data_IF_844547253176
#
_entry.id   IF_844547253176
#
_cell.length_a   1.000
_cell.length_b   1.000
_cell.length_c   1.000
_cell.angle_alpha   90.00
_cell.angle_beta   90.00
_cell.angle_gamma   90.00
#
_symmetry.space_group_name_H-M   'P 1'
#
loop_
_entity.id
_entity.type
_entity.pdbx_description
1 polymer ?
#
# COMPACT_ATOMS: atom_id res chain seq x y z
N UNK A 1 -12.82 21.31 13.00
CA UNK A 1 -10.52 20.83 12.87
C UNK A 1 -10.71 19.69 13.30
N UNK A 2 -10.27 18.58 12.00
CA UNK A 2 -10.09 17.10 12.20
C UNK A 2 -9.54 16.91 13.75
N UNK A 3 -9.09 16.26 14.35
CA UNK A 3 -8.72 15.10 15.90
C UNK A 3 -7.89 14.44 15.63
N UNK A 4 -6.58 14.47 15.61
CA UNK A 4 -5.37 13.86 15.06
C UNK A 4 -4.55 13.96 15.64
N UNK A 5 -3.63 12.88 15.98
CA UNK A 5 -2.38 13.32 16.84
C UNK A 5 -1.51 13.58 15.94
N UNK A 6 -0.21 14.25 16.52
CA UNK A 6 1.39 14.23 15.74
C UNK A 6 2.09 14.40 16.86
N UNK A 7 3.22 13.82 16.53
CA UNK A 7 4.88 14.17 17.84
C UNK A 7 5.16 15.35 17.43
N UNK A 8 5.70 16.17 18.38
CA UNK A 8 6.45 17.78 18.39
C UNK A 8 7.41 17.69 17.03
N UNK A 9 8.18 16.70 16.85
CA UNK A 9 8.88 16.75 15.73
C UNK A 9 8.34 16.30 14.48
N UNK A 10 7.32 16.37 14.14
CA UNK A 10 6.35 16.03 12.73
C UNK A 10 5.63 17.09 12.60
N UNK A 11 6.16 17.30 11.38
CA UNK A 11 6.12 18.33 10.03
C UNK A 11 4.79 18.28 9.38
N UNK A 12 3.75 19.34 9.41
CA UNK A 12 2.85 19.15 8.30
C UNK A 12 2.45 20.24 7.81
N UNK A 13 2.47 20.41 6.38
CA UNK A 13 2.49 21.36 5.78
C UNK A 13 1.02 22.01 5.85
N UNK A 14 0.61 23.34 5.13
CA UNK A 14 -0.79 24.00 5.16
C UNK A 14 -1.02 23.39 3.83
N UNK A 15 -2.55 23.02 3.95
CA UNK A 15 -3.15 22.48 2.89
C UNK A 15 -2.74 21.20 2.97
N UNK A 16 -2.58 20.06 3.92
CA UNK A 16 -2.99 18.62 4.07
C UNK A 16 -3.94 18.71 5.31
N UNK A 17 -4.92 17.35 4.36
CA UNK A 17 -6.00 16.96 5.19
C UNK A 17 -5.93 15.77 6.13
N UNK A 18 -5.89 15.78 7.24
CA UNK A 18 -5.52 14.58 8.45
C UNK A 18 -7.36 14.44 8.50
N UNK A 19 -7.25 13.24 8.75
CA UNK A 19 -8.94 12.31 9.18
C UNK A 19 -8.76 12.13 10.50
N UNK A 20 -10.02 12.10 11.22
CA UNK A 20 -9.81 12.07 12.53
C UNK A 20 -9.46 10.55 13.41
N UNK A 21 -8.79 10.92 14.57
CA UNK A 21 -7.89 9.44 15.23
C UNK A 21 -7.13 8.87 14.67
N UNK A 22 -6.28 10.06 13.89
CA UNK A 22 -4.95 9.53 12.58
C UNK A 22 -3.79 10.09 13.63
N UNK A 23 -2.78 8.97 13.68
CA UNK A 23 -1.33 9.29 14.61
C UNK A 23 -0.18 9.21 13.18
N UNK A 24 0.43 10.74 13.95
CA UNK A 24 1.80 10.99 13.27
C UNK A 24 2.94 10.89 13.86
N UNK A 25 3.89 10.21 13.97
CA UNK A 25 4.94 9.88 14.36
C UNK A 25 6.29 10.51 13.94
N UNK A 26 7.16 10.66 15.37
CA UNK A 26 8.67 11.98 15.06
C UNK A 26 8.49 11.41 13.80
N UNK A 27 9.59 12.26 13.36
CA UNK A 27 10.24 12.84 12.16
C UNK A 27 9.52 12.82 10.90
N UNK A 28 8.25 12.50 11.09
CA UNK A 28 7.26 12.60 9.70
C UNK A 28 7.17 13.75 9.17
N UNK A 29 6.90 13.88 7.46
CA UNK A 29 6.95 15.28 7.16
C UNK A 29 5.63 14.60 5.93
N UNK A 30 4.97 15.81 6.17
CA UNK A 30 3.44 14.96 5.61
C UNK A 30 3.32 16.50 4.73
N UNK A 31 3.53 16.56 3.43
CA UNK A 31 2.73 17.83 2.37
C UNK A 31 1.18 17.90 2.23
N UNK A 32 1.49 18.71 0.66
CA UNK A 32 -0.42 18.76 0.70
C UNK A 32 -0.93 17.45 0.30
N UNK A 33 -1.00 16.31 1.05
CA UNK A 33 -2.03 15.05 0.90
C UNK A 33 -3.09 14.93 2.02
N UNK A 34 -4.08 14.25 0.93
CA UNK A 34 -5.29 13.92 1.87
C UNK A 34 -5.02 12.45 2.88
N UNK A 35 -5.15 12.13 3.97
CA UNK A 35 -4.84 11.21 5.42
C UNK A 35 -6.47 11.45 5.44
N UNK A 36 -7.26 9.93 5.20
CA UNK A 36 -8.19 9.26 5.90
C UNK A 36 -8.52 9.45 7.31
N UNK A 37 -9.04 8.55 8.38
CA UNK A 37 -9.59 8.55 9.34
C UNK A 37 -8.66 7.22 9.78
N UNK A 38 -8.39 7.26 11.20
CA UNK A 38 -7.65 6.18 11.74
C UNK A 38 -6.15 5.65 11.36
N UNK A 39 -5.86 6.30 10.37
CA UNK A 39 -4.69 6.30 9.82
C UNK A 39 -3.11 6.13 10.29
N UNK A 40 -2.40 5.04 10.67
CA UNK A 40 -0.68 5.61 11.57
C UNK A 40 0.10 5.78 10.36
N UNK A 41 1.24 7.03 10.59
CA UNK A 41 3.03 7.13 9.80
C UNK A 41 3.06 6.84 11.16
N UNK A 42 3.97 6.11 10.34
CA UNK A 42 4.92 5.55 11.49
C UNK A 42 6.42 7.13 11.30
N UNK A 43 7.57 6.17 12.42
CA UNK A 43 8.19 7.19 12.35
C UNK A 43 9.68 7.23 10.93
N UNK A 44 9.49 8.82 10.44
CA UNK A 44 10.42 9.12 9.39
C UNK A 44 9.65 8.62 7.99
N UNK A 45 8.01 9.19 8.06
CA UNK A 45 7.49 8.70 7.05
C UNK A 45 7.57 9.84 6.27
N UNK A 46 7.44 10.32 5.14
CA UNK A 46 7.59 11.14 3.91
C UNK A 46 6.31 11.24 3.07
N UNK A 47 5.30 11.79 3.31
CA UNK A 47 4.14 12.79 2.36
C UNK A 47 4.27 13.01 1.38
N UNK A 48 4.66 12.90 -0.22
CA UNK A 48 4.18 14.38 -1.02
C UNK A 48 2.89 14.82 -1.31
N UNK A 49 3.11 15.62 -1.73
CA UNK A 49 1.75 16.13 -2.38
C UNK A 49 0.78 15.29 -3.14
N UNK A 50 -0.60 15.82 -3.30
CA UNK A 50 -1.26 14.79 -4.05
C UNK A 50 -1.49 13.10 -3.45
N UNK A 51 -0.58 12.39 -2.50
CA UNK A 51 -0.89 11.49 -1.88
C UNK A 51 -2.13 11.55 -1.52
N UNK A 52 -2.73 10.33 -1.37
CA UNK A 52 -4.16 10.30 -0.89
C UNK A 52 -4.04 8.53 -0.27
N UNK A 53 -4.41 8.59 1.29
CA UNK A 53 -4.45 7.40 1.80
C UNK A 53 -6.09 7.66 2.56
N UNK A 54 -7.06 6.74 2.03
CA UNK A 54 -8.17 5.75 2.30
C UNK A 54 -7.98 5.80 3.89
N UNK A 55 -9.14 5.46 4.64
CA UNK A 55 -9.33 4.96 6.19
C UNK A 55 -8.50 4.23 6.61
N UNK A 56 -8.06 3.46 7.59
CA UNK A 56 -7.63 2.85 8.31
C UNK A 56 -5.87 2.41 7.86
N UNK A 57 -5.25 3.00 6.86
CA UNK A 57 -4.01 2.89 6.29
C UNK A 57 -3.08 2.91 7.72
N UNK A 58 -2.07 1.94 7.60
CA UNK A 58 -0.89 1.43 8.32
C UNK A 58 0.55 1.67 7.59
N UNK A 59 0.95 3.06 7.56
CA UNK A 59 2.25 3.41 6.91
C UNK A 59 2.93 3.22 8.30
N UNK A 60 4.52 2.09 7.93
CA UNK A 60 5.54 1.79 8.77
C UNK A 60 6.89 3.00 8.62
N UNK A 61 7.75 2.28 9.57
CA UNK A 61 9.06 3.49 9.35
C UNK A 61 9.31 3.75 8.23
N UNK A 62 9.95 4.77 8.11
CA UNK A 62 11.15 4.80 7.10
C UNK A 62 10.32 4.63 5.17
N UNK A 63 9.34 5.12 5.47
CA UNK A 63 8.18 5.18 4.32
C UNK A 63 8.43 6.51 3.38
N UNK A 64 8.82 6.55 2.19
CA UNK A 64 8.26 7.42 1.34
C UNK A 64 7.41 7.29 0.35
N UNK A 65 6.34 8.09 0.48
CA UNK A 65 4.99 7.85 -0.65
C UNK A 65 5.03 9.40 -1.44
N UNK A 66 5.67 9.34 -2.88
CA UNK A 66 5.95 10.00 -3.81
C UNK A 66 4.33 10.87 -4.34
N UNK A 67 4.63 11.79 -4.55
CA UNK A 67 2.94 11.99 -5.93
C UNK A 67 3.07 10.93 -7.00
N UNK A 68 1.50 10.67 -6.71
CA UNK A 68 1.23 9.49 -7.95
C UNK A 68 0.55 8.47 -6.83
N UNK A 69 1.08 8.36 -5.91
CA UNK A 69 0.52 7.45 -4.68
C UNK A 69 -0.74 7.35 -4.37
N UNK A 70 -2.19 6.69 -4.60
CA UNK A 70 -3.03 6.39 -3.90
C UNK A 70 -3.19 4.96 -3.25
N UNK A 71 -3.52 4.99 -2.04
CA UNK A 71 -4.15 4.00 -1.50
C UNK A 71 -5.50 4.11 -1.10
N UNK A 72 -6.32 2.68 -1.03
CA UNK A 72 -7.76 3.05 -0.32
C UNK A 72 -7.54 2.20 0.80
N UNK A 73 -8.70 2.20 1.61
CA UNK A 73 -9.27 1.49 3.12
C UNK A 73 -8.24 0.15 3.16
N UNK A 74 -7.69 0.38 4.84
CA UNK A 74 -7.57 -0.89 5.37
C UNK A 74 -5.96 -1.66 4.64
N UNK A 75 -5.14 -0.32 4.20
CA UNK A 75 -3.99 -0.87 3.52
C UNK A 75 -2.92 -0.78 4.27
N UNK A 76 -1.87 -2.16 4.25
CA UNK A 76 -0.93 -2.04 5.27
C UNK A 76 0.91 -1.94 4.40
N UNK A 77 1.59 -0.75 4.44
CA UNK A 77 2.80 -0.50 4.02
C UNK A 77 3.62 -1.00 4.99
N UNK A 78 4.79 -2.03 4.93
CA UNK A 78 5.92 -2.22 5.57
C UNK A 78 6.87 -1.25 5.56
N UNK A 79 7.68 -1.78 7.15
CA UNK A 79 8.69 -0.41 7.14
C UNK A 79 9.55 -0.49 5.91
N UNK A 80 10.46 0.38 5.25
CA UNK A 80 11.39 0.97 4.48
C UNK A 80 10.59 0.46 3.26
N UNK A 81 9.65 -0.14 2.74
CA UNK A 81 8.84 -0.07 1.87
C UNK A 81 9.23 0.90 0.79
N UNK A 82 9.72 0.72 -0.84
CA UNK A 82 9.85 2.06 -1.72
C UNK A 82 8.73 2.47 -2.76
N UNK A 83 8.35 3.35 -2.82
CA UNK A 83 7.35 3.59 -4.33
C UNK A 83 7.95 4.67 -5.07
N UNK A 84 8.05 3.86 -6.41
CA UNK A 84 8.85 5.19 -7.28
C UNK A 84 8.03 6.41 -8.18
N UNK A 85 8.23 7.14 -8.30
CA UNK A 85 6.59 7.77 -8.92
C UNK A 85 7.24 8.46 -10.77
N UNK A 86 8.50 8.13 -11.30
CA UNK A 86 8.89 7.90 -12.48
C UNK A 86 9.98 6.77 -12.73
N UNK A 87 9.62 6.14 -13.98
CA UNK A 87 10.04 4.96 -14.83
C UNK A 87 11.56 5.07 -14.80
N UNK A 88 11.81 6.35 -15.57
CA UNK A 88 13.43 6.73 -16.15
C UNK A 88 14.19 8.17 -16.15
N UNK A 89 14.27 8.02 -14.40
CA UNK A 89 15.25 9.75 -14.17
C UNK A 89 16.70 9.74 -14.48
N UNK A 90 16.64 11.14 -14.64
CA UNK A 90 17.91 11.49 -15.05
C UNK A 90 17.90 13.04 -14.82
N UNK A 91 18.98 13.73 -13.65
CA UNK A 91 18.97 14.50 -13.01
C UNK A 91 19.50 15.64 -14.05
N UNK A 92 19.53 15.52 -14.70
CA UNK A 92 19.03 16.77 -15.99
C UNK A 92 18.55 16.81 -16.71
N UNK A 93 17.11 15.75 -17.27
CA UNK A 93 15.71 16.32 -17.05
C UNK A 93 14.78 16.14 -16.64
N UNK A 94 14.06 17.20 -16.72
CA UNK A 94 13.34 17.52 -16.02
C UNK A 94 12.24 16.49 -16.10
N UNK A 95 11.25 15.56 -15.33
CA UNK A 95 10.40 14.73 -15.82
C UNK A 95 9.04 15.07 -15.05
N UNK A 96 8.73 16.18 -14.29
CA UNK A 96 7.81 16.03 -13.45
C UNK A 96 6.37 16.03 -13.82
N UNK A 97 6.55 15.91 -15.57
CA UNK A 97 4.86 15.54 -16.02
C UNK A 97 4.82 14.06 -16.53
N UNK A 98 5.96 13.76 -16.19
CA UNK A 98 5.80 11.84 -16.50
C UNK A 98 5.54 11.21 -15.25
N UNK A 99 5.34 11.76 -14.10
CA UNK A 99 4.60 10.93 -12.57
C UNK A 99 3.53 10.05 -13.35
N UNK A 100 3.89 8.95 -12.80
CA UNK A 100 2.87 7.57 -12.97
C UNK A 100 2.17 7.46 -11.61
N UNK A 101 1.26 6.92 -11.98
CA UNK A 101 0.33 6.78 -10.76
C UNK A 101 0.19 5.38 -10.24
N UNK A 102 0.30 4.98 -8.81
CA UNK A 102 0.18 3.94 -8.18
C UNK A 102 -0.95 4.13 -6.99
N UNK A 103 -1.60 2.75 -7.48
CA UNK A 103 -2.85 2.45 -7.19
C UNK A 103 -2.90 1.12 -5.92
N UNK A 104 -3.28 1.54 -4.68
CA UNK A 104 -3.06 0.16 -3.31
C UNK A 104 -4.72 -0.05 -3.22
N UNK A 105 -4.99 -0.93 -3.60
CA UNK A 105 -6.34 -1.00 -3.50
C UNK A 105 -6.54 -1.92 -1.92
N UNK A 106 -7.61 -1.66 -1.48
CA UNK A 106 -8.08 -2.30 -0.08
C UNK A 106 -7.71 -3.05 0.10
N UNK A 107 -7.17 -3.08 1.30
CA UNK A 107 -6.98 -5.00 2.37
C UNK A 107 -5.53 -5.15 1.81
N UNK A 108 -4.72 -4.26 1.09
CA UNK A 108 -3.55 -4.83 0.37
C UNK A 108 -2.16 -4.51 1.18
N UNK A 109 -1.28 -5.67 1.65
CA UNK A 109 -0.49 -5.67 2.30
C UNK A 109 1.00 -5.73 1.22
N UNK A 110 1.71 -4.28 1.64
CA UNK A 110 3.43 -4.23 1.27
C UNK A 110 4.49 -4.85 2.00
N UNK A 111 4.78 -5.65 2.00
CA UNK A 111 5.97 -6.11 3.07
C UNK A 111 6.99 -5.30 2.91
N UNK A 112 7.99 -5.29 3.99
CA UNK A 112 9.44 -4.90 4.23
C UNK A 112 9.87 -4.75 3.13
N UNK A 113 10.64 -3.51 2.97
CA UNK A 113 11.79 -3.26 1.57
C UNK A 113 11.17 -3.67 0.85
N UNK A 114 9.66 -3.69 0.20
CA UNK A 114 9.21 -4.04 -1.11
C UNK A 114 9.62 -3.04 -2.10
N UNK A 115 9.69 -3.15 -2.98
CA UNK A 115 10.09 -1.95 -4.24
C UNK A 115 8.60 -2.23 -5.19
N UNK A 116 7.99 -0.94 -5.11
CA UNK A 116 6.50 -0.61 -6.01
C UNK A 116 6.99 -0.30 -7.32
N UNK A 117 6.78 -0.41 -8.32
CA UNK A 117 7.42 0.26 -9.87
C UNK A 117 5.93 1.15 -9.86
N UNK A 118 6.07 2.49 -10.37
CA UNK A 118 4.63 3.18 -10.76
C UNK A 118 4.28 3.08 -11.95
N UNK A 119 3.26 3.27 -11.61
CA UNK A 119 2.27 2.91 -13.22
C UNK A 119 1.63 1.43 -12.88
N UNK A 120 1.33 0.84 -12.08
CA UNK A 120 0.72 -0.37 -11.58
C UNK A 120 0.02 -0.18 -10.17
N UNK A 121 -0.94 -1.22 -10.64
CA UNK A 121 -2.20 -1.00 -9.68
C UNK A 121 -2.13 -2.68 -8.90
N UNK A 122 -2.23 -2.09 -7.17
CA UNK A 122 -1.51 -3.71 -6.61
C UNK A 122 -3.53 -3.94 -6.08
N UNK A 123 -3.72 -5.01 -6.19
CA UNK A 123 -5.28 -5.69 -6.33
C UNK A 123 -5.54 -5.59 -4.58
N UNK A 124 -7.03 -5.66 -4.76
CA UNK A 124 -7.67 -6.14 -3.38
C UNK A 124 -6.78 -7.02 -2.20
N UNK A 125 -6.67 -7.33 -0.98
CA UNK A 125 -6.28 -7.91 -0.30
C UNK A 125 -4.98 -8.39 -1.23
N UNK A 126 -4.53 -8.24 -2.02
CA UNK A 126 -3.04 -9.01 -2.49
C UNK A 126 -2.16 -8.85 -1.15
N UNK A 127 -0.97 -9.63 -1.47
CA UNK A 127 0.33 -9.50 -0.27
C UNK A 127 1.33 -9.64 -1.29
N UNK A 128 2.34 -8.37 -0.87
CA UNK A 128 3.55 -8.43 -1.62
C UNK A 128 4.57 -8.96 -0.82
N UNK A 129 5.20 -9.67 -0.79
CA UNK A 129 6.14 -10.42 -0.02
C UNK A 129 7.63 -9.20 0.59
N UNK A 130 8.33 -9.23 1.37
CA UNK A 130 9.28 -7.97 2.35
C UNK A 130 10.76 -8.39 0.96
N UNK A 131 11.05 -7.66 0.59
CA UNK A 131 11.91 -7.45 -0.37
C UNK A 131 11.65 -7.61 -1.97
N UNK A 132 10.36 -7.73 -1.99
CA UNK A 132 9.77 -8.10 -3.34
C UNK A 132 10.15 -6.74 -4.36
N UNK A 133 10.31 -6.53 -5.97
CA UNK A 133 10.20 -5.61 -6.61
C UNK A 133 8.88 -6.08 -7.72
N UNK A 134 8.08 -5.39 -7.04
CA UNK A 134 6.46 -5.11 -8.17
C UNK A 134 6.41 -4.57 -9.32
N UNK A 135 6.85 -5.05 -10.69
CA UNK A 135 7.21 -3.85 -12.06
C UNK A 135 5.65 -4.52 -12.66
N UNK A 136 4.79 -4.80 -12.43
CA UNK A 136 3.24 -4.84 -12.86
C UNK A 136 1.88 -5.09 -12.38
N UNK A 137 1.29 -4.59 -12.61
CA UNK A 137 0.10 -5.35 -11.85
C UNK A 137 -0.27 -6.12 -11.03
N UNK A 138 -0.87 -6.47 -10.33
CA UNK A 138 -0.67 -7.10 -9.15
C UNK A 138 -2.16 -7.23 -9.24
N UNK A 139 -3.04 -8.82 -9.47
CA UNK A 139 -4.46 -9.42 -9.21
C UNK A 139 -4.96 -9.49 -7.90
N UNK A 140 -6.32 -9.52 -7.35
CA UNK A 140 -6.62 -9.23 -6.33
C UNK A 140 -6.38 -10.90 -5.22
N UNK A 141 -6.17 -10.92 -4.04
CA UNK A 141 -5.67 -11.64 -3.44
C UNK A 141 -4.22 -12.49 -3.52
N UNK A 142 -3.54 -12.21 -4.50
CA UNK A 142 -2.27 -12.62 -5.32
C UNK A 142 -1.47 -12.09 -3.60
N UNK A 143 -1.16 -13.31 -3.86
CA UNK A 143 0.29 -13.35 -2.87
C UNK A 143 1.97 -13.35 -4.27
N UNK A 144 2.42 -12.24 -4.37
CA UNK A 144 3.53 -11.70 -5.13
C UNK A 144 4.86 -11.91 -4.16
N UNK A 145 5.96 -12.48 -4.34
CA UNK A 145 7.35 -12.85 -4.16
C UNK A 145 8.54 -12.53 -5.29
N UNK A 146 9.80 -12.11 -4.81
CA UNK A 146 10.37 -12.56 -5.73
C UNK A 146 11.50 -11.02 -6.04
N UNK A 147 12.12 -11.21 -6.95
CA UNK A 147 12.80 -9.98 -7.70
C UNK A 147 12.92 -10.56 -9.58
N UNK A 148 12.25 -10.31 -10.29
CA UNK A 148 10.96 -9.56 -10.23
C UNK A 148 10.18 -10.03 -9.50
N UNK A 149 8.87 -9.45 -9.29
CA UNK A 149 7.47 -10.06 -8.17
C UNK A 149 7.26 -10.84 -9.21
N UNK A 150 6.92 -12.38 -8.69
CA UNK A 150 6.06 -13.33 -9.31
C UNK A 150 5.02 -13.83 -8.67
N UNK A 151 3.78 -13.74 -9.12
CA UNK A 151 2.58 -14.79 -8.44
C UNK A 151 2.91 -16.03 -7.79
N UNK A 152 3.12 -16.50 -6.83
CA UNK A 152 3.54 -17.95 -6.08
C UNK A 152 2.20 -18.17 -5.00
N UNK A 153 0.82 -17.95 -4.96
CA UNK A 153 -0.25 -18.75 -5.02
C UNK A 153 -1.01 -17.09 -4.59
N UNK A 154 -1.98 -17.40 -3.68
CA UNK A 154 -2.99 -16.72 -3.10
C UNK A 154 -2.80 -16.41 -1.81
N UNK A 155 -3.93 -15.53 -1.29
CA UNK A 155 -3.73 -15.08 0.49
C UNK A 155 -5.87 -14.73 0.42
N UNK A 156 -6.03 -15.07 1.65
CA UNK A 156 -7.20 -14.66 2.16
C UNK A 156 -7.17 -13.12 2.71
N UNK A 157 -8.32 -12.74 2.98
CA UNK A 157 -8.78 -11.57 3.68
C UNK A 157 -7.18 -11.22 4.61
N UNK A 158 -7.54 -12.13 5.93
CA UNK A 158 -6.30 -12.15 6.85
C UNK A 158 -5.00 -12.39 6.73
N UNK A 159 -4.67 -12.64 5.04
CA UNK A 159 -3.45 -12.62 5.06
C UNK A 159 -2.37 -14.03 5.16
N UNK A 160 -2.96 -14.79 5.15
CA UNK A 160 -2.99 -16.30 5.36
C UNK A 160 -2.91 -17.05 3.77
N UNK A 161 -2.32 -18.00 3.45
CA UNK A 161 -2.14 -18.16 2.05
C UNK A 161 -3.27 -19.75 2.11
N UNK A 162 -3.61 -19.68 0.93
CA UNK A 162 -5.06 -20.26 1.06
C UNK A 162 -3.97 -21.39 0.02
N UNK A 163 -5.01 -22.64 0.44
CA UNK A 163 -4.28 -24.17 -0.29
C UNK A 163 -5.92 -24.72 -0.61
N UNK A 164 -5.71 -24.27 -2.48
CA UNK A 164 -6.79 -24.80 -2.92
C UNK A 164 -6.64 -26.32 -3.38
N UNK A 165 -8.18 -26.96 -3.33
CA UNK A 165 -8.59 -28.41 -3.53
C UNK A 165 -9.49 -28.25 -4.71
N UNK A 166 -8.80 -28.27 -5.69
CA UNK A 166 -9.43 -28.63 -6.79
C UNK A 166 -9.62 -26.68 -6.89
N UNK A 167 -10.73 -26.13 -7.17
CA UNK A 167 -11.20 -24.32 -7.00
C UNK A 167 -11.37 -24.10 -6.01
N UNK A 168 -11.68 -24.87 -4.90
CA UNK A 168 -11.80 -24.26 -3.52
C UNK A 168 -10.38 -24.33 -2.56
N UNK A 169 -11.16 -23.17 -1.49
CA UNK A 169 -10.11 -22.91 -0.41
C UNK A 169 -10.47 -22.46 0.53
N UNK A 170 -10.86 -23.28 1.63
CA UNK A 170 -11.01 -22.55 3.36
C UNK A 170 -10.20 -21.92 4.02
N UNK A 171 -10.64 -20.62 4.68
CA UNK A 171 -9.96 -19.87 5.85
C UNK A 171 -10.84 -19.97 7.00
N UNK A 172 -9.85 -20.90 8.12
CA UNK A 172 -10.22 -21.44 9.30
C UNK A 172 -10.22 -19.99 10.10
N UNK A 173 -9.73 -18.97 9.63
CA UNK A 173 -10.07 -17.83 11.18
C UNK A 173 -10.87 -16.70 10.27
N UNK A 174 -11.08 -16.93 9.29
CA UNK A 174 -12.14 -16.06 8.62
C UNK A 174 -13.86 -17.00 8.75
N UNK A 175 -13.69 -18.29 8.66
CA UNK A 175 -14.58 -19.15 8.11
C UNK A 175 -15.20 -18.80 7.22
N UNK A 176 -14.63 -18.63 5.85
CA UNK A 176 -15.22 -17.72 4.57
C UNK A 176 -14.09 -19.07 3.75
N UNK A 177 -15.24 -19.04 2.31
CA UNK A 177 -14.85 -20.24 1.16
C UNK A 177 -14.34 -18.93 0.22
N UNK A 178 -13.35 -19.55 -0.54
CA UNK A 178 -12.65 -19.58 -1.45
C UNK A 178 -12.72 -19.53 -2.55
N UNK A 179 -13.01 -19.23 -3.55
CA UNK A 179 -13.34 -20.08 -5.12
C UNK A 179 -12.29 -19.11 -6.11
N UNK A 180 -11.51 -20.20 -6.67
CA UNK A 180 -10.31 -20.09 -7.99
C UNK A 180 -10.94 -20.27 -9.49
N UNK A 181 -11.69 -19.29 -9.84
CA UNK A 181 -11.90 -19.51 -11.38
C UNK A 181 -11.25 -18.58 -12.18
N UNK A 182 -11.00 -18.94 -13.96
CA UNK A 182 -10.32 -18.50 -14.54
C UNK A 182 -9.50 -17.57 -14.08
N UNK A 183 -8.65 -18.00 -13.38
CA UNK A 183 -7.24 -17.15 -12.59
C UNK A 183 -7.52 -15.96 -11.84
N UNK A 184 -8.70 -15.56 -10.93
CA UNK A 184 -9.22 -15.37 -10.03
C UNK A 184 -9.83 -15.56 -9.18
N UNK A 185 -9.53 -15.06 -7.66
CA UNK A 185 -10.04 -15.59 -6.73
C UNK A 185 -11.45 -14.88 -5.94
N UNK A 186 -12.56 -15.46 -5.48
CA UNK A 186 -13.57 -14.57 -5.25
C UNK A 186 -13.79 -15.36 -3.48
N UNK A 187 -14.27 -14.31 -3.08
CA UNK A 187 -15.00 -15.24 -1.51
C UNK A 187 -16.49 -15.00 -1.79
N UNK A 188 -16.98 -16.31 -1.01
CA UNK A 188 -18.06 -16.80 -0.26
C UNK A 188 -18.88 -15.07 -0.12
N UNK A 189 -20.48 -15.05 -0.70
CA UNK A 189 -21.32 -13.90 -0.17
C UNK A 189 -21.52 -14.34 0.98
#
# INVERSE_FOLDING_TARGET
MSNYFKQETAVIDDGAIIGNDSKIWHFSHVMRAEIGEKCILGQNVFVANNVILGNNVKVQNNVSLFEGVICEDDVFIGPSAVFTNVINPRSFIERKNEYKQTLVKRGASIGANATIICGNTIGEYAFIGAGSVVTKDVKDFALMIGNPATQTGWVCKCGNKLHFTGNNAHCSLEAKNYFLLNDAVSIEK
#
